data_IF_797944507981
#
_entry.id   IF_797944507981
#
_cell.length_a   1.000
_cell.length_b   1.000
_cell.length_c   1.000
_cell.angle_alpha   90.00
_cell.angle_beta   90.00
_cell.angle_gamma   90.00
#
_symmetry.space_group_name_H-M   'P 1'
#
loop_
_entity.id
_entity.type
_entity.pdbx_description
1 polymer ?
#
# COMPACT_ATOMS: atom_id res chain seq x y z
N UNK A 1 -5.93 0.60 18.01
CA UNK A 1 -5.43 0.02 16.65
C UNK A 1 -5.32 1.48 15.99
N UNK A 2 -4.41 1.49 14.93
CA UNK A 2 -3.71 2.55 14.20
C UNK A 2 -4.27 2.56 12.71
N UNK A 3 -4.82 3.34 12.29
CA UNK A 3 -4.74 3.41 10.89
C UNK A 3 -4.23 4.28 10.05
N UNK A 4 -3.56 4.07 8.78
CA UNK A 4 -2.69 4.96 8.13
C UNK A 4 -2.64 4.40 6.35
N UNK A 5 -2.37 5.82 5.58
CA UNK A 5 -2.06 5.33 3.86
C UNK A 5 -0.99 5.44 4.06
N UNK A 6 -0.18 4.31 3.32
CA UNK A 6 0.77 4.18 2.14
C UNK A 6 0.65 5.43 1.04
N UNK A 7 2.01 6.07 0.45
CA UNK A 7 1.36 7.05 -0.35
C UNK A 7 2.34 6.79 -1.76
N UNK A 8 1.29 6.64 -2.35
CA UNK A 8 2.15 6.11 -3.92
C UNK A 8 3.08 6.85 -4.38
N UNK A 9 2.80 8.16 -4.21
CA UNK A 9 3.80 9.55 -4.87
C UNK A 9 5.24 9.48 -3.69
N UNK A 10 4.73 9.18 -2.89
CA UNK A 10 6.11 9.25 -1.47
C UNK A 10 7.26 7.90 -2.02
N UNK A 11 6.60 6.77 -2.02
CA UNK A 11 6.87 5.46 -2.35
C UNK A 11 7.94 5.62 -4.10
N UNK A 12 7.21 5.80 -4.75
CA UNK A 12 7.45 5.63 -6.49
C UNK A 12 7.24 6.82 -6.72
N UNK A 13 7.92 8.22 -6.84
CA UNK A 13 7.76 9.53 -7.53
C UNK A 13 7.59 9.33 -8.74
N UNK A 14 8.32 8.39 -9.64
CA UNK A 14 8.13 8.00 -10.74
C UNK A 14 7.01 7.13 -11.36
N UNK A 15 6.48 6.45 -10.60
CA UNK A 15 5.83 5.22 -10.10
C UNK A 15 6.25 3.72 -11.45
N UNK A 16 7.81 3.32 -10.97
CA UNK A 16 8.21 2.85 -11.40
C UNK A 16 9.01 2.21 -9.78
N UNK A 17 8.36 1.11 -9.62
CA UNK A 17 8.96 0.05 -8.89
C UNK A 17 10.52 -0.56 -8.87
N UNK A 18 10.79 -0.26 -9.91
CA UNK A 18 12.45 -0.43 -10.10
C UNK A 18 13.42 0.69 -9.58
N UNK A 19 12.77 1.75 -9.29
CA UNK A 19 13.75 3.15 -8.69
C UNK A 19 12.83 3.47 -7.72
N UNK A 20 12.44 3.26 -6.84
CA UNK A 20 11.82 3.55 -5.14
C UNK A 20 12.48 4.71 -4.77
N UNK A 21 11.33 5.58 -3.69
CA UNK A 21 12.43 6.42 -2.85
C UNK A 21 12.63 5.65 -1.51
N UNK A 22 13.91 5.43 -1.17
CA UNK A 22 14.38 5.00 0.08
C UNK A 22 14.12 5.88 1.42
N UNK A 23 13.98 7.23 0.75
CA UNK A 23 13.89 7.97 2.03
C UNK A 23 11.96 7.43 2.49
N UNK A 24 11.58 7.63 1.33
CA UNK A 24 10.14 7.06 1.82
C UNK A 24 9.28 6.12 2.39
N UNK A 25 10.18 4.79 1.86
CA UNK A 25 10.36 3.60 2.01
C UNK A 25 10.70 3.70 3.78
N UNK A 26 11.52 4.00 3.92
CA UNK A 26 12.35 4.18 5.61
C UNK A 26 11.90 4.73 6.79
N UNK A 27 10.72 6.00 6.05
CA UNK A 27 9.14 6.87 7.13
C UNK A 27 8.92 5.94 7.07
N UNK A 28 7.98 4.71 6.27
CA UNK A 28 6.84 3.66 6.72
C UNK A 28 7.62 3.22 7.55
N UNK A 29 8.72 2.62 7.47
CA UNK A 29 9.16 1.46 8.43
C UNK A 29 9.62 1.98 10.02
N UNK A 30 10.10 3.29 9.52
CA UNK A 30 9.87 3.63 11.14
C UNK A 30 8.54 4.19 11.91
N UNK A 31 7.45 4.32 10.78
CA UNK A 31 6.37 4.68 11.24
C UNK A 31 6.19 3.13 12.32
N UNK A 32 5.92 2.33 10.82
CA UNK A 32 5.34 0.79 11.52
C UNK A 32 6.16 0.47 12.58
N UNK A 33 7.24 0.34 12.68
CA UNK A 33 7.98 0.10 13.68
C UNK A 33 7.33 0.53 15.18
N UNK A 34 7.16 2.26 14.77
CA UNK A 34 6.64 3.57 16.43
C UNK A 34 5.54 2.22 16.66
N UNK A 35 4.55 2.12 15.93
CA UNK A 35 3.16 1.72 16.27
C UNK A 35 3.02 0.30 16.65
N UNK A 36 4.28 -0.37 16.45
CA UNK A 36 4.06 -2.11 16.82
C UNK A 36 5.27 -1.37 18.23
N UNK A 37 5.90 -0.62 18.67
CA UNK A 37 6.45 -0.65 20.00
C UNK A 37 5.29 0.05 20.71
N UNK A 38 4.40 0.66 20.55
CA UNK A 38 3.34 1.19 21.13
C UNK A 38 2.31 0.37 21.69
N UNK A 39 2.55 -1.32 21.41
CA UNK A 39 1.97 -2.61 21.10
C UNK A 39 0.00 -1.77 20.36
N UNK A 40 0.02 -1.43 18.86
CA UNK A 40 -1.03 -0.74 18.65
C UNK A 40 -0.75 -2.06 17.57
N UNK A 41 -2.27 -1.93 16.76
CA UNK A 41 -2.69 -2.82 15.52
C UNK A 41 -2.09 -1.74 14.48
N UNK A 42 -1.21 -1.98 13.57
CA UNK A 42 -1.44 -0.67 12.41
C UNK A 42 -1.63 -1.17 11.46
N UNK A 43 -2.74 -1.05 10.42
CA UNK A 43 -3.95 -1.03 9.44
C UNK A 43 -2.97 0.15 8.06
N UNK A 44 -2.77 -0.40 7.28
CA UNK A 44 -1.96 0.37 6.31
C UNK A 44 -2.95 0.17 5.09
N UNK A 45 -3.30 1.18 4.24
CA UNK A 45 -4.69 1.39 3.29
C UNK A 45 -3.54 1.78 2.24
N UNK A 46 -3.42 0.53 1.00
CA UNK A 46 -2.55 0.58 0.40
C UNK A 46 -2.87 1.81 -0.79
N UNK A 47 -3.87 1.99 -1.19
CA UNK A 47 -3.84 3.60 -1.79
C UNK A 47 -5.67 4.09 -1.57
N UNK A 48 -4.98 5.15 -1.48
CA UNK A 48 -6.00 6.64 -1.54
C UNK A 48 -6.21 7.78 -2.45
N UNK A 49 -6.41 7.31 -3.48
CA UNK A 49 -6.18 8.29 -4.73
C UNK A 49 -5.17 9.75 -5.02
N UNK A 50 -3.85 8.78 -4.26
CA UNK A 50 -2.69 9.12 -4.43
C UNK A 50 -1.20 9.11 -5.31
N UNK A 51 -2.00 8.55 -6.62
CA UNK A 51 -1.03 8.29 -7.48
C UNK A 51 0.22 9.46 -7.90
N UNK A 52 1.42 9.06 -8.01
CA UNK A 52 2.10 10.22 -8.86
C UNK A 52 1.47 11.28 -10.23
N UNK A 53 1.26 12.53 -10.06
CA UNK A 53 1.43 12.66 -11.05
C UNK A 53 1.96 12.47 -12.71
N UNK A 54 2.83 12.46 -12.91
CA UNK A 54 3.83 11.60 -13.63
C UNK A 54 2.94 10.56 -14.61
N UNK A 55 2.16 9.59 -13.55
CA UNK A 55 1.40 8.98 -14.04
C UNK A 55 -0.09 9.16 -14.39
N UNK A 56 -0.31 10.20 -13.69
CA UNK A 56 -1.68 11.07 -15.08
C UNK A 56 -0.99 11.78 -15.96
N UNK A 57 -0.27 12.48 -16.08
CA UNK A 57 0.27 12.81 -17.31
C UNK A 57 0.65 12.01 -18.66
N UNK A 58 1.03 10.94 -17.98
CA UNK A 58 1.39 9.69 -19.20
C UNK A 58 0.33 8.87 -19.52
N UNK A 59 -0.48 8.40 -18.72
CA UNK A 59 -1.59 7.29 -18.76
C UNK A 59 -3.17 8.13 -18.97
N UNK A 60 -3.50 9.29 -18.59
CA UNK A 60 -4.73 10.11 -18.16
C UNK A 60 -5.29 9.39 -16.65
N UNK A 61 -4.31 8.79 -16.29
CA UNK A 61 -4.47 8.18 -14.55
C UNK A 61 -5.05 6.75 -14.82
N UNK A 62 -5.96 6.70 -14.60
CA UNK A 62 -6.84 5.30 -14.59
C UNK A 62 -7.62 5.35 -15.54
N UNK A 63 -7.71 6.01 -16.90
CA UNK A 63 -7.81 5.53 -18.15
C UNK A 63 -7.41 4.84 -19.14
N UNK A 64 -6.16 4.42 -18.79
CA UNK A 64 -5.14 3.39 -19.24
C UNK A 64 -5.15 1.82 -18.44
N UNK A 65 -5.38 1.00 -19.05
CA UNK A 65 -4.87 -0.45 -19.06
C UNK A 65 -3.40 -0.66 -17.99
N UNK A 66 -2.54 0.47 -18.59
CA UNK A 66 -1.15 0.35 -18.27
C UNK A 66 -0.88 1.09 -16.56
N UNK A 67 -2.11 1.93 -16.01
CA UNK A 67 -2.32 2.30 -14.84
C UNK A 67 -2.43 1.04 -13.97
N UNK A 68 -3.24 -0.15 -14.14
CA UNK A 68 -3.33 -1.29 -13.29
C UNK A 68 -2.09 -1.76 -13.31
N UNK A 69 -1.52 -1.94 -14.16
CA UNK A 69 0.05 -3.10 -14.15
C UNK A 69 0.69 -2.04 -13.17
N UNK A 70 0.92 -0.57 -13.20
CA UNK A 70 1.76 0.31 -12.82
C UNK A 70 1.51 0.46 -11.16
N UNK A 71 -0.24 -0.14 -10.92
CA UNK A 71 -0.72 0.01 -9.58
C UNK A 71 -0.32 -1.41 -9.41
N UNK A 72 -0.12 -2.37 -9.54
CA UNK A 72 -0.17 -3.84 -9.58
C UNK A 72 1.42 -4.52 -8.95
N UNK A 73 2.21 -3.40 -9.60
CA UNK A 73 4.12 -3.54 -8.93
C UNK A 73 3.91 -2.51 -8.11
N UNK A 74 3.47 -1.86 -7.46
CA UNK A 74 3.08 -0.84 -6.49
C UNK A 74 2.61 -1.84 -5.85
N UNK A 75 1.44 -2.18 -5.24
CA UNK A 75 0.80 -2.92 -4.47
C UNK A 75 1.89 -4.09 -4.09
N UNK A 76 2.26 -5.15 -5.44
CA UNK A 76 3.63 -5.79 -5.05
C UNK A 76 4.92 -5.32 -4.14
N UNK A 77 5.48 -4.03 -4.18
CA UNK A 77 6.41 -3.82 -3.92
C UNK A 77 6.30 -3.37 -2.09
N UNK A 78 4.83 -2.99 -2.01
CA UNK A 78 4.49 -2.66 -0.54
C UNK A 78 4.40 -4.06 0.21
N UNK A 79 3.83 -5.05 -0.39
CA UNK A 79 3.59 -6.41 0.35
C UNK A 79 4.78 -6.80 0.40
N UNK A 80 5.93 -6.78 -0.56
CA UNK A 80 7.09 -7.44 -0.32
C UNK A 80 7.86 -6.92 0.44
N UNK A 81 7.81 -5.21 0.71
CA UNK A 81 8.87 -4.37 1.39
C UNK A 81 7.82 -5.08 3.16
N UNK A 82 7.11 -4.60 3.18
CA UNK A 82 6.29 -4.55 4.51
C UNK A 82 5.88 -5.57 4.62
N UNK A 83 5.75 -7.00 4.30
CA UNK A 83 4.72 -8.07 4.46
C UNK A 83 6.07 -9.04 5.48
N UNK A 84 6.87 -8.69 5.00
CA UNK A 84 7.78 -9.65 6.36
C UNK A 84 7.65 -9.03 7.72
N UNK A 85 7.39 -7.68 7.33
CA UNK A 85 7.01 -7.19 9.48
C UNK A 85 5.93 -8.18 10.11
N UNK A 86 4.96 -8.24 8.80
CA UNK A 86 4.08 -9.02 9.43
C UNK A 86 4.36 -10.25 10.03
N UNK A 87 4.81 -10.87 9.57
CA UNK A 87 5.16 -12.22 9.62
C UNK A 87 5.88 -12.99 11.12
N UNK A 88 7.14 -11.56 11.36
CA UNK A 88 8.23 -11.85 12.72
C UNK A 88 6.99 -10.97 13.92
N UNK A 89 6.23 -10.41 14.00
CA UNK A 89 4.95 -10.60 14.64
C UNK A 89 4.13 -11.89 15.83
N UNK A 90 4.83 -12.66 14.99
CA UNK A 90 4.16 -14.51 15.80
C UNK A 90 4.27 -15.09 17.07
N UNK A 91 5.19 -14.32 17.30
CA UNK A 91 5.86 -14.64 19.62
C UNK A 91 4.70 -14.03 19.32
N UNK A 92 3.47 -13.39 19.44
CA UNK A 92 2.42 -12.76 20.45
C UNK A 92 1.28 -13.67 19.29
N UNK A 93 0.29 -14.13 20.22
CA UNK A 93 -0.90 -14.55 19.82
C UNK A 93 -1.80 -13.88 18.64
N UNK A 94 -1.28 -12.85 18.18
CA UNK A 94 -2.52 -12.29 17.84
C UNK A 94 -1.88 -11.20 16.09
N UNK A 95 -2.46 -11.67 14.96
CA UNK A 95 -1.92 -11.20 13.66
C UNK A 95 -2.38 -9.65 13.61
N UNK A 96 -1.58 -8.71 14.16
CA UNK A 96 -2.06 -7.25 14.32
C UNK A 96 -1.72 -6.23 13.18
N UNK A 97 -1.79 -6.69 11.92
CA UNK A 97 -1.52 -6.04 10.91
C UNK A 97 -2.25 -6.35 9.73
N UNK A 98 -3.44 -5.42 9.06
CA UNK A 98 -4.18 -5.68 8.68
C UNK A 98 -3.94 -4.88 7.30
N UNK A 99 -3.77 -5.16 5.90
CA UNK A 99 -3.44 -4.39 5.10
C UNK A 99 -5.06 -4.57 4.34
N UNK A 100 -5.82 -3.41 4.27
CA UNK A 100 -6.63 -2.74 3.77
C UNK A 100 -6.67 -2.16 2.02
N UNK A 101 -6.65 -2.80 1.51
CA UNK A 101 -7.33 -2.12 -0.11
C UNK A 101 -8.36 -1.20 -0.08
N UNK A 102 -8.43 0.00 0.36
CA UNK A 102 -9.66 0.67 -0.12
C UNK A 102 -9.93 1.37 -1.71
N UNK A 103 -11.28 0.19 -1.86
CA UNK A 103 -12.05 0.50 -2.67
C UNK A 103 -12.68 1.51 -3.10
N UNK A 104 -11.80 2.43 -3.95
CA UNK A 104 -12.52 3.65 -4.49
C UNK A 104 -13.94 3.01 -4.93
N UNK A 105 -15.08 3.73 -4.50
CA UNK A 105 -16.73 3.68 -5.19
C UNK A 105 -16.23 4.74 -6.39
N UNK A 106 -16.08 4.71 -7.91
CA UNK A 106 -16.40 5.26 -8.63
C UNK A 106 -17.97 5.55 -8.85
N UNK A 107 -18.40 6.52 -8.79
CA UNK A 107 -20.31 7.32 -8.70
C UNK A 107 -20.87 6.03 -9.66
N UNK A 108 -20.15 5.11 -10.68
CA UNK A 108 -20.70 4.40 -11.06
C UNK A 108 -21.16 3.03 -10.48
N UNK A 109 -21.19 2.50 -9.43
CA UNK A 109 -21.64 1.36 -9.24
C UNK A 109 -21.80 0.16 -9.41
N UNK A 110 -20.12 0.36 -9.52
CA UNK A 110 -19.57 -1.27 -9.68
C UNK A 110 -18.82 -1.60 -8.59
N UNK A 111 -18.99 -2.91 -7.86
CA UNK A 111 -18.35 -3.61 -6.80
C UNK A 111 -17.76 -4.81 -7.27
N UNK A 112 -16.53 -4.56 -7.37
CA UNK A 112 -15.20 -5.79 -7.52
C UNK A 112 -14.81 -6.11 -6.14
N UNK A 113 -15.52 -7.03 -5.98
CA UNK A 113 -14.59 -7.88 -4.34
C UNK A 113 -12.92 -8.59 -4.65
N UNK A 114 -12.14 -8.39 -4.54
CA UNK A 114 -11.51 -9.03 -4.70
C UNK A 114 -11.11 -9.66 -2.91
N UNK A 115 -11.36 -11.40 -2.63
CA UNK A 115 -11.11 -11.67 -1.50
C UNK A 115 -9.40 -11.71 -1.57
N UNK A 116 -9.13 -11.31 0.10
CA UNK A 116 -7.64 -11.59 0.21
C UNK A 116 -7.74 -13.37 0.53
N UNK A 117 -6.81 -13.76 -0.12
CA UNK A 117 -5.93 -15.38 -0.02
C UNK A 117 -5.55 -15.83 1.49
N UNK A 118 -6.11 -15.65 2.23
CA UNK A 118 -5.62 -16.50 3.39
C UNK A 118 -5.09 -18.09 2.28
N UNK A 119 -3.84 -18.66 2.76
CA UNK A 119 -3.13 -19.88 2.45
C UNK A 119 -1.40 -19.77 2.74
#
# INVERSE_FOLDING_TARGET
VYRFSFSWSRILPDGDASNPNMEGVAFYHNLINEIIKQNLTPIGTVYHFDHPQVLEDQFRGWQSREMIDKFRDYARFVFKEYGSKVQNSLSTCDNRFRLIVVHIAYPSGGLLRAQGEEG
#
